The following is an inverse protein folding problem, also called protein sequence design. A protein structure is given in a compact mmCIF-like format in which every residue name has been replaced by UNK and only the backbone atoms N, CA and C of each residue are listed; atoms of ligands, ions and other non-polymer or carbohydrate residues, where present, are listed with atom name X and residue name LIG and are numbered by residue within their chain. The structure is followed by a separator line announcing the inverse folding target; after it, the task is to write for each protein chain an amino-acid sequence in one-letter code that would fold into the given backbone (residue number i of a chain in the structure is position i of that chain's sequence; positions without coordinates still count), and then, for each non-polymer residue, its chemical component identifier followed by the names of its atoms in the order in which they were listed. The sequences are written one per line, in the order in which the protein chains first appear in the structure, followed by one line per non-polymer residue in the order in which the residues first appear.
data_IF_919116885174
#
_entry.id   IF_919116885174
#
_cell.length_a   1.000
_cell.length_b   1.000
_cell.length_c   1.000
_cell.angle_alpha   90.00
_cell.angle_beta   90.00
_cell.angle_gamma   90.00
#
_symmetry.space_group_name_H-M   'P 1'
#
loop_
_entity.id
_entity.type
_entity.pdbx_description
1 polymer ?
#
# COMPACT_ATOMS: atom_id res chain seq x y z
N UNK A 1 -5.43 -9.77 -0.09
CA UNK A 1 -6.50 -9.11 0.85
C UNK A 1 -7.94 -9.47 0.30
N UNK A 2 -9.01 -9.89 1.65
CA UNK A 2 -10.23 -10.08 0.87
C UNK A 2 -11.16 -8.94 0.84
N UNK A 3 -11.63 -8.15 0.00
CA UNK A 3 -12.46 -6.86 0.42
C UNK A 3 -13.80 -7.68 0.88
N UNK A 4 -14.32 -8.77 1.21
CA UNK A 4 -15.40 -8.89 2.08
C UNK A 4 -15.13 -8.24 3.76
N UNK A 5 -13.84 -8.00 3.82
CA UNK A 5 -13.23 -7.27 4.93
C UNK A 5 -13.82 -6.45 5.00
N UNK A 6 -14.23 -5.51 4.11
CA UNK A 6 -14.21 -4.22 4.15
C UNK A 6 -15.89 -4.06 3.69
N UNK A 7 -16.52 -5.18 3.95
CA UNK A 7 -17.90 -4.50 3.34
C UNK A 7 -18.37 -4.99 1.79
N UNK A 8 -17.13 -5.38 0.98
CA UNK A 8 -17.65 -5.08 -0.19
C UNK A 8 -17.56 -6.46 -1.23
N UNK A 9 -18.15 -6.71 -2.07
CA UNK A 9 -18.16 -8.21 -2.67
C UNK A 9 -17.13 -7.61 -3.81
N UNK A 10 -16.33 -9.21 -3.88
CA UNK A 10 -14.80 -9.46 -4.79
C UNK A 10 -15.81 -9.67 -5.85
N UNK A 11 -15.07 -8.84 -6.48
CA UNK A 11 -15.70 -8.50 -8.15
C UNK A 11 -14.30 -8.48 -9.12
N UNK A 12 -14.23 -9.20 -10.55
CA UNK A 12 -12.91 -9.20 -11.39
C UNK A 12 -12.85 -7.73 -11.11
N UNK A 13 -13.30 -6.54 -11.82
CA UNK A 13 -13.08 -5.60 -11.88
C UNK A 13 -12.50 -4.75 -10.88
N UNK A 14 -12.55 -5.58 -9.58
CA UNK A 14 -12.06 -4.51 -7.99
C UNK A 14 -10.77 -5.22 -7.96
N UNK A 15 -10.76 -6.50 -8.00
CA UNK A 15 -10.08 -6.81 -7.88
C UNK A 15 -8.37 -6.38 -8.88
N UNK A 16 -8.98 -6.60 -10.05
CA UNK A 16 -7.82 -5.65 -10.73
C UNK A 16 -7.59 -4.60 -10.46
N UNK A 17 -8.19 -3.90 -10.13
CA UNK A 17 -8.25 -2.18 -9.50
C UNK A 17 -7.28 -1.91 -8.87
N UNK A 18 -7.82 -3.07 -7.55
CA UNK A 18 -6.82 -3.12 -6.24
C UNK A 18 -5.51 -3.74 -6.69
N UNK A 19 -5.09 -4.76 -7.54
CA UNK A 19 -3.42 -5.43 -8.20
C UNK A 19 -3.15 -4.32 -8.64
N UNK A 20 -3.89 -3.78 -9.40
CA UNK A 20 -3.28 -2.11 -9.87
C UNK A 20 -2.67 -1.09 -8.88
N UNK A 21 -3.20 -0.87 -8.22
CA UNK A 21 -2.85 0.19 -7.44
C UNK A 21 -1.59 -0.69 -6.09
N UNK A 22 -1.81 -1.72 -5.78
CA UNK A 22 -0.88 -2.11 -4.95
C UNK A 22 0.76 -2.90 -5.52
N UNK A 23 0.65 -2.60 -6.78
CA UNK A 23 1.45 -2.50 -7.56
C UNK A 23 2.18 -1.11 -8.11
N UNK A 24 1.41 -0.31 -7.85
CA UNK A 24 2.24 0.93 -8.40
C UNK A 24 2.91 1.15 -6.74
N UNK A 25 4.07 2.15 -7.56
CA UNK A 25 4.85 2.59 -6.05
C UNK A 25 4.78 4.13 -5.95
N UNK A 26 4.03 4.77 -7.43
CA UNK A 26 3.47 5.86 -7.29
C UNK A 26 2.36 6.17 -7.08
N UNK A 27 1.89 7.21 -6.92
CA UNK A 27 -0.18 7.29 -6.92
C UNK A 27 -0.45 7.75 -8.39
N UNK A 28 -1.37 6.73 -8.93
CA UNK A 28 -2.11 6.53 -9.85
C UNK A 28 -3.58 7.47 -10.25
N UNK A 29 -3.84 8.01 -11.12
CA UNK A 29 -4.94 8.77 -11.81
C UNK A 29 -5.99 7.33 -12.04
N UNK A 30 -7.47 7.68 -12.07
CA UNK A 30 -8.42 7.24 -12.60
C UNK A 30 -8.24 6.44 -14.05
N UNK A 31 -7.82 7.61 -14.98
CA UNK A 31 -7.50 7.37 -16.07
C UNK A 31 -6.22 6.55 -16.38
N UNK A 32 -5.47 6.37 -15.93
CA UNK A 32 -3.76 5.68 -15.88
C UNK A 32 -4.28 4.39 -15.05
N UNK A 33 -5.15 4.13 -14.39
CA UNK A 33 -5.74 3.10 -13.94
C UNK A 33 -6.80 2.45 -14.66
N UNK A 34 -8.25 2.83 -15.30
CA UNK A 34 -8.39 2.45 -16.62
C UNK A 34 -7.69 1.99 -17.99
N UNK A 35 -6.61 2.52 -17.97
CA UNK A 35 -5.58 2.17 -19.31
C UNK A 35 -5.00 0.97 -18.73
N UNK A 36 -4.68 0.68 -17.92
CA UNK A 36 -4.11 -0.56 -17.35
C UNK A 36 -4.93 -1.62 -17.60
N UNK A 37 -6.46 -1.82 -17.29
CA UNK A 37 -7.24 -2.60 -17.41
C UNK A 37 -7.27 -3.33 -18.60
N UNK A 38 -8.06 -4.46 -18.31
CA UNK A 38 -8.17 -4.94 -19.78
C UNK A 38 -9.32 -4.50 -20.58
N UNK A 39 -9.43 -4.20 -21.68
CA UNK A 39 -10.46 -4.27 -22.36
C UNK A 39 -11.74 -4.52 -22.34
N UNK A 40 -12.70 -3.68 -22.26
CA UNK A 40 -14.14 -4.79 -22.75
C UNK A 40 -14.59 -5.00 -21.25
N UNK A 41 -13.76 -5.31 -19.80
CA UNK A 41 -14.12 -5.53 -18.45
C UNK A 41 -15.06 -4.93 -17.87
N UNK A 42 -14.72 -2.95 -18.10
CA UNK A 42 -15.32 -2.31 -17.15
C UNK A 42 -15.37 -0.70 -18.20
N UNK A 43 -16.14 0.62 -17.35
CA UNK A 43 -15.63 1.46 -17.95
C UNK A 43 -15.18 2.50 -16.91
N UNK A 44 -14.69 3.60 -17.48
CA UNK A 44 -14.59 4.67 -16.96
C UNK A 44 -15.09 5.61 -15.16
N UNK A 45 -16.86 5.11 -15.34
CA UNK A 45 -17.56 4.96 -14.33
C UNK A 45 -17.43 4.34 -13.54
N UNK A 46 -17.07 3.20 -14.04
CA UNK A 46 -16.96 1.94 -12.59
C UNK A 46 -15.52 1.82 -12.15
N UNK A 47 -14.82 2.60 -12.94
CA UNK A 47 -13.92 2.64 -12.26
C UNK A 47 -13.52 3.59 -10.81
N UNK A 48 -14.24 5.11 -11.51
CA UNK A 48 -14.50 5.82 -10.35
C UNK A 48 -15.78 5.57 -9.39
N UNK A 49 -16.31 4.73 -9.70
CA UNK A 49 -16.98 4.38 -8.12
C UNK A 49 -16.27 3.11 -7.67
N UNK A 50 -15.70 2.42 -7.97
CA UNK A 50 -15.00 1.49 -7.42
C UNK A 50 -14.13 2.40 -6.71
N UNK A 51 -12.46 3.49 -7.33
CA UNK A 51 -11.98 4.33 -6.10
C UNK A 51 -12.44 5.14 -5.30
N UNK A 52 -13.89 5.48 -5.08
CA UNK A 52 -14.95 6.47 -4.45
C UNK A 52 -14.80 5.33 -3.04
N UNK A 53 -15.51 3.68 -3.30
CA UNK A 53 -15.68 3.04 -2.59
C UNK A 53 -14.37 2.54 -1.69
N UNK A 54 -13.40 2.29 -2.32
CA UNK A 54 -11.91 2.14 -1.34
C UNK A 54 -11.52 3.02 -0.95
N UNK A 55 -11.50 4.43 -0.93
CA UNK A 55 -11.66 5.69 -0.07
C UNK A 55 -12.18 5.59 0.78
N UNK A 56 -13.65 5.26 0.42
CA UNK A 56 -14.16 5.38 1.98
C UNK A 56 -14.13 4.09 2.68
N UNK A 57 -14.13 3.13 2.00
CA UNK A 57 -13.49 2.07 3.22
C UNK A 57 -11.78 2.08 3.79
N UNK A 58 -11.30 3.28 3.44
CA UNK A 58 -9.75 3.23 4.05
C UNK A 58 -8.78 2.11 3.49
N UNK A 59 -9.13 1.48 2.35
CA UNK A 59 -8.13 1.02 1.27
C UNK A 59 -7.21 2.08 0.53
N UNK A 60 -7.40 2.92 0.02
CA UNK A 60 -7.25 4.23 -0.73
C UNK A 60 -6.52 5.38 0.13
N UNK A 61 -6.03 5.90 0.48
CA UNK A 61 -5.61 7.30 0.15
C UNK A 61 -5.53 8.25 -1.71
N UNK A 62 -6.75 9.35 -1.50
CA UNK A 62 -6.49 10.22 -2.58
C UNK A 62 -6.01 11.57 -2.40
N UNK A 63 -5.35 11.86 -3.09
CA UNK A 63 -4.64 13.30 -3.27
C UNK A 63 -4.88 14.21 -4.61
N UNK A 64 -5.24 15.25 -4.74
CA UNK A 64 -5.62 16.41 -5.37
C UNK A 64 -3.98 16.92 -5.87
N UNK A 65 -3.61 16.68 -7.24
CA UNK A 65 -2.42 17.16 -7.83
C UNK A 65 -2.85 18.75 -7.70
N UNK A 66 -1.44 19.65 -8.34
CA UNK A 66 -2.16 20.95 -8.24
C UNK A 66 -2.94 21.47 -9.88
N UNK A 67 -2.30 20.55 -10.91
CA UNK A 67 -3.40 20.52 -12.13
C UNK A 67 -4.42 20.31 -11.94
N UNK A 68 -5.19 19.87 -10.78
CA UNK A 68 -6.32 19.41 -10.25
C UNK A 68 -6.99 17.95 -10.52
N UNK A 69 -5.20 17.02 -11.17
CA UNK A 69 -5.84 15.83 -11.19
C UNK A 69 -6.13 15.12 -9.75
N UNK A 70 -6.98 14.04 -10.00
CA UNK A 70 -6.79 13.11 -8.57
C UNK A 70 -6.12 11.94 -8.53
N UNK A 71 -5.23 11.70 -7.82
CA UNK A 71 -4.69 10.88 -7.72
C UNK A 71 -4.65 9.40 -6.97
N UNK A 72 -4.65 8.50 -6.14
CA UNK A 72 -4.72 7.47 -5.42
C UNK A 72 -3.86 6.52 -5.07
N UNK A 73 -3.37 6.22 -4.33
CA UNK A 73 -2.48 5.35 -3.64
C UNK A 73 -2.96 4.31 -2.64
N UNK A 74 -2.70 2.80 -2.73
CA UNK A 74 -3.04 1.89 -1.55
C UNK A 74 -2.49 2.17 -0.39
N UNK A 75 -3.54 2.28 0.54
CA UNK A 75 -3.34 2.10 1.74
C UNK A 75 -2.10 0.93 2.54
N UNK A 76 -0.95 0.72 2.67
CA UNK A 76 -0.55 -0.66 2.67
C UNK A 76 -0.82 -0.81 4.54
N UNK A 77 -0.77 -1.91 4.83
CA UNK A 77 -1.18 -2.07 6.51
C UNK A 77 -0.11 -1.61 6.76
N UNK A 78 -1.01 -0.63 8.19
CA UNK A 78 0.35 0.07 8.84
C UNK A 78 1.19 -0.51 9.46
N UNK A 79 2.49 -0.44 9.21
CA UNK A 79 3.72 -0.69 9.24
C UNK A 79 4.79 -0.26 8.43
N UNK A 80 5.61 0.62 8.61
CA UNK A 80 6.73 1.56 8.06
C UNK A 80 7.99 0.49 8.40
N UNK A 81 8.69 0.34 7.34
CA UNK A 81 9.91 -0.53 7.33
C UNK A 81 11.12 0.30 6.67
N UNK A 82 12.02 0.73 7.78
CA UNK A 82 12.86 1.86 7.38
C UNK A 82 14.29 1.09 7.83
N UNK A 83 14.86 1.42 6.82
CA UNK A 83 16.56 1.27 7.17
C UNK A 83 17.46 2.61 7.58
N UNK A 84 18.04 3.15 8.36
CA UNK A 84 18.75 4.45 8.67
C UNK A 84 19.80 4.07 8.75
N UNK A 85 20.84 4.90 7.93
CA UNK A 85 22.28 4.88 7.91
C UNK A 85 22.48 5.59 9.41
N UNK A 86 23.11 5.31 10.25
CA UNK A 86 23.31 6.24 11.80
C UNK A 86 24.58 7.15 11.34
N UNK A 87 25.33 6.93 10.20
CA UNK A 87 26.54 7.80 10.15
C UNK A 87 26.48 8.96 9.36
N UNK A 88 25.10 8.51 8.09
CA UNK A 88 24.79 9.95 6.84
C UNK A 88 23.64 9.99 7.37
N UNK A 89 22.38 9.47 8.09
CA UNK A 89 21.10 9.93 8.01
C UNK A 89 20.50 9.18 6.88
N UNK A 90 21.19 8.81 5.87
CA UNK A 90 20.44 7.84 4.70
C UNK A 90 19.28 7.20 5.05
N UNK A 91 18.19 7.34 4.36
CA UNK A 91 16.22 6.72 4.76
C UNK A 91 16.20 5.48 3.95
N UNK A 92 16.10 4.30 4.18
CA UNK A 92 15.97 3.57 2.45
C UNK A 92 14.50 2.87 3.53
N UNK A 93 13.49 3.02 2.41
CA UNK A 93 12.11 2.18 2.87
C UNK A 93 11.95 0.84 1.89
N UNK A 94 11.70 0.12 2.56
CA UNK A 94 10.92 -1.69 2.73
C UNK A 94 10.23 -1.55 2.07
N UNK A 95 10.44 -2.12 0.48
CA UNK A 95 8.82 -2.55 0.04
C UNK A 95 8.20 -3.59 0.77
N UNK A 96 8.69 -4.63 1.30
CA UNK A 96 8.03 -5.99 1.86
C UNK A 96 8.78 -5.58 3.53
N UNK A 97 7.72 -6.67 4.20
CA UNK A 97 7.79 -6.92 5.69
C UNK A 97 8.54 -7.58 5.81
N UNK A 98 10.10 -7.71 6.61
CA UNK A 98 10.84 -8.49 6.64
C UNK A 98 10.81 -9.52 7.65
N UNK A 99 9.08 -9.23 8.76
CA UNK A 99 9.27 -10.17 9.57
C UNK A 99 7.30 -10.13 9.25
N UNK A 100 7.24 -11.52 8.38
CA UNK A 100 6.19 -12.16 8.01
C UNK A 100 5.16 -12.68 8.90
N UNK A 101 5.42 -12.64 10.05
CA UNK A 101 4.73 -13.70 11.20
C UNK A 101 4.63 -12.45 12.85
N UNK A 102 5.44 -11.71 12.89
CA UNK A 102 5.12 -10.86 13.93
C UNK A 102 3.83 -10.72 14.79
N UNK A 103 2.17 -11.08 13.59
CA UNK A 103 1.07 -10.74 14.77
C UNK A 103 0.92 -12.21 15.53
N UNK A 104 1.46 -13.17 14.71
CA UNK A 104 1.33 -14.73 15.13
C UNK A 104 2.33 -14.89 16.30
N UNK A 105 3.48 -14.72 16.14
CA UNK A 105 4.33 -14.98 17.14
C UNK A 105 4.42 -14.07 18.15
N UNK A 106 3.91 -13.22 18.47
CA UNK A 106 3.43 -12.00 19.67
C UNK A 106 2.26 -12.60 20.35
N UNK A 107 1.26 -13.19 19.36
CA UNK A 107 0.08 -13.33 20.04
C UNK A 107 0.02 -15.11 20.50
N UNK A 108 1.15 -15.83 19.91
CA UNK A 108 1.62 -17.06 21.00
C UNK A 108 1.76 -16.99 21.96
N UNK A 109 2.63 -15.97 22.38
CA UNK A 109 3.85 -15.96 23.51
C UNK A 109 3.40 -15.14 24.81
N UNK A 110 2.35 -14.05 24.10
CA UNK A 110 1.81 -13.24 25.16
C UNK A 110 0.16 -13.04 25.03
N UNK A 111 -0.40 -13.28 24.05
CA UNK A 111 -2.05 -13.48 24.02
C UNK A 111 -2.46 -11.48 23.46
N UNK A 112 -1.29 -10.88 23.06
CA UNK A 112 -1.29 -9.64 22.34
C UNK A 112 -1.75 -9.38 21.20
N UNK A 113 -2.44 -8.88 20.63
CA UNK A 113 -3.01 -9.03 19.59
C UNK A 113 -2.18 -7.73 18.86
N UNK A 114 -1.16 -7.62 17.90
CA UNK A 114 -1.40 -6.59 17.07
C UNK A 114 -1.86 -6.01 16.14
N UNK A 115 -2.38 -4.79 16.42
CA UNK A 115 -2.86 -3.88 15.09
C UNK A 115 -2.34 -3.19 14.09
N UNK A 116 -1.11 -2.82 14.65
CA UNK A 116 0.31 -1.81 13.87
C UNK A 116 1.56 -1.61 14.80
N UNK A 117 2.62 -1.91 13.72
CA UNK A 117 3.55 -1.65 14.49
C UNK A 117 4.40 -0.95 12.88
N UNK A 118 5.80 -0.41 13.69
CA UNK A 118 6.52 -0.04 12.84
C UNK A 118 7.61 -0.44 13.12
N UNK A 119 8.91 -0.75 11.82
CA UNK A 119 10.06 -1.34 12.32
C UNK A 119 10.99 -0.61 11.58
N UNK A 120 12.31 0.00 12.17
CA UNK A 120 13.27 0.99 12.10
C UNK A 120 14.53 0.25 12.05
N UNK A 121 15.47 0.02 11.37
CA UNK A 121 16.84 -0.87 11.42
C UNK A 121 17.74 0.42 11.30
N UNK A 122 18.89 0.42 12.77
CA UNK A 122 19.71 1.00 12.43
C UNK A 122 21.13 0.58 11.89
N UNK A 123 21.60 0.93 11.25
CA UNK A 123 22.96 0.61 10.51
C UNK A 123 24.03 1.30 10.03
N UNK A 124 24.67 1.10 9.11
CA UNK A 124 25.69 1.39 7.47
C UNK A 124 25.13 1.06 6.74
N UNK A 125 24.98 2.27 5.78
CA UNK A 125 24.90 2.34 4.79
C UNK A 125 25.62 1.60 3.67
N UNK A 126 25.84 1.26 2.95
CA UNK A 126 26.45 0.60 1.80
C UNK A 126 28.09 2.06 1.39
N UNK A 127 28.05 2.74 1.82
CA UNK A 127 29.19 3.86 1.09
C UNK A 127 29.50 4.03 2.48
N UNK A 128 28.67 3.81 3.55
CA UNK A 128 29.21 4.14 5.08
C UNK A 128 30.30 2.81 5.83
N UNK A 129 30.17 1.66 5.31
CA UNK A 129 30.50 0.69 5.86
C UNK A 129 32.05 0.24 5.37
N UNK A 130 32.35 1.07 4.40
CA UNK A 130 33.66 1.19 3.37
C UNK A 130 34.44 2.08 3.91
N UNK A 131 34.12 2.68 4.98
CA UNK A 131 34.90 4.48 5.52
C UNK A 131 35.28 3.78 6.98
#
# INVERSE_FOLDING_TARGET
MDLTNFGLKNTKSREQILDILKNSHDPISADDIFRLMDKGQTNLSTVYRTLLAFCQRGILSREIRPDGTAVYSYNRPEHHHVLICIKCNKKIHLDRCPYKNVNEDILNETGFKVEDYNIELYGYCKECQEK
#
